data_IF_031967066386
#
_entry.id   IF_031967066386
#
_cell.length_a   1.000
_cell.length_b   1.000
_cell.length_c   1.000
_cell.angle_alpha   90.00
_cell.angle_beta   90.00
_cell.angle_gamma   90.00
#
_symmetry.space_group_name_H-M   'P 1'
#
loop_
_entity.id
_entity.type
_entity.pdbx_description
1 polymer ?
#
# COMPACT_ATOMS: atom_id res chain seq x y z
N UNK A 1 4.51 -8.34 -6.97
CA UNK A 1 4.58 -8.97 -5.63
C UNK A 1 5.29 -9.85 -5.10
N UNK A 2 5.60 -11.12 -6.49
CA UNK A 2 6.50 -12.39 -5.99
C UNK A 2 7.74 -12.25 -5.39
N UNK A 3 8.52 -11.09 -6.13
CA UNK A 3 9.84 -10.41 -6.02
C UNK A 3 10.35 -10.41 -5.20
N UNK A 4 9.83 -9.62 -3.83
CA UNK A 4 10.24 -9.76 -2.33
C UNK A 4 10.44 -11.27 -2.02
N UNK A 5 9.37 -11.74 -1.81
CA UNK A 5 9.43 -13.12 -1.37
C UNK A 5 10.39 -14.16 -1.52
N UNK A 6 10.42 -14.09 -2.81
CA UNK A 6 11.13 -15.12 -3.87
C UNK A 6 13.00 -14.35 -3.14
N UNK A 7 13.04 -13.37 -3.29
CA UNK A 7 14.51 -13.05 -3.18
C UNK A 7 14.74 -13.20 -1.80
N UNK A 8 13.76 -12.84 -0.74
CA UNK A 8 14.08 -13.14 1.10
C UNK A 8 13.77 -14.52 1.39
N UNK A 9 13.89 -15.79 0.43
CA UNK A 9 13.04 -16.81 0.61
C UNK A 9 11.79 -16.70 1.37
N UNK A 10 10.49 -15.60 1.52
CA UNK A 10 9.70 -15.71 2.19
C UNK A 10 8.55 -16.02 1.62
N UNK A 11 7.40 -16.59 2.28
CA UNK A 11 6.29 -16.89 1.40
C UNK A 11 5.11 -15.81 2.30
N UNK A 12 4.00 -15.19 1.24
CA UNK A 12 2.35 -14.80 1.39
C UNK A 12 1.52 -15.58 1.10
N UNK A 13 0.62 -16.27 1.74
CA UNK A 13 -0.44 -17.13 1.49
C UNK A 13 -1.29 -16.71 2.94
N UNK A 14 -2.60 -17.25 2.59
CA UNK A 14 -3.53 -17.24 3.82
C UNK A 14 -3.44 -17.74 5.21
N UNK A 15 -2.32 -18.87 5.43
CA UNK A 15 -2.05 -19.62 5.93
C UNK A 15 -0.56 -18.92 7.07
N UNK A 16 0.05 -17.84 6.49
CA UNK A 16 1.15 -17.07 6.75
C UNK A 16 0.68 -16.66 8.08
N UNK A 17 1.78 -16.30 8.63
CA UNK A 17 1.99 -16.29 9.78
C UNK A 17 2.61 -14.87 10.57
N UNK A 18 3.88 -14.77 10.04
CA UNK A 18 4.50 -13.33 9.44
C UNK A 18 4.83 -13.36 8.29
N UNK A 19 3.51 -12.20 7.51
CA UNK A 19 3.86 -12.18 6.09
C UNK A 19 4.88 -11.41 5.40
N UNK A 20 5.24 -10.60 6.76
CA UNK A 20 6.56 -9.25 6.31
C UNK A 20 7.67 -10.10 5.92
N UNK A 21 8.52 -9.96 4.56
CA UNK A 21 9.39 -9.73 3.81
C UNK A 21 10.76 -9.58 4.93
N UNK A 22 10.81 -8.77 5.37
CA UNK A 22 11.88 -7.86 6.45
C UNK A 22 11.52 -7.92 8.19
N UNK A 23 10.25 -8.28 8.64
CA UNK A 23 10.26 -8.56 9.85
C UNK A 23 9.60 -9.63 9.83
N UNK A 24 9.30 -10.26 11.58
CA UNK A 24 8.14 -11.36 12.22
C UNK A 24 7.27 -10.76 13.00
N UNK A 25 7.13 -9.61 12.68
CA UNK A 25 5.39 -9.26 12.96
C UNK A 25 4.57 -10.16 12.88
N UNK A 26 3.87 -11.01 13.85
CA UNK A 26 2.41 -12.04 13.68
C UNK A 26 1.55 -11.36 12.59
N UNK A 27 1.18 -11.77 11.84
CA UNK A 27 -0.28 -11.84 11.32
C UNK A 27 -1.41 -10.70 12.19
N UNK A 28 -1.77 -11.72 13.52
CA UNK A 28 -2.78 -10.94 14.16
C UNK A 28 -1.85 -9.65 14.98
N UNK A 29 -1.22 -9.12 14.42
CA UNK A 29 -0.49 -7.50 15.29
C UNK A 29 -0.15 -6.71 14.14
N UNK A 30 -0.46 -7.04 12.81
CA UNK A 30 -0.42 -6.10 11.42
C UNK A 30 -0.92 -4.48 11.49
N UNK A 31 -2.34 -4.34 12.65
CA UNK A 31 -3.05 -3.25 13.23
C UNK A 31 -2.69 -2.75 14.47
N UNK A 32 -2.05 -3.56 15.35
CA UNK A 32 -1.17 -2.63 16.44
C UNK A 32 -0.58 -1.80 16.56
N UNK A 33 -1.34 -0.78 16.51
CA UNK A 33 -0.56 0.79 16.20
C UNK A 33 0.18 1.13 17.93
N UNK A 34 0.12 0.07 18.64
CA UNK A 34 0.85 0.45 20.22
C UNK A 34 2.36 -0.21 20.01
N UNK A 35 2.83 -0.82 18.90
CA UNK A 35 3.74 -1.70 18.72
C UNK A 35 4.93 -0.73 18.16
N UNK A 36 5.90 -0.02 19.67
CA UNK A 36 6.80 0.75 18.71
C UNK A 36 8.00 0.06 17.85
N UNK A 37 8.32 0.92 17.10
CA UNK A 37 9.76 0.37 16.02
C UNK A 37 10.38 -0.31 16.82
N UNK A 38 10.58 -0.03 18.11
CA UNK A 38 11.95 -0.80 18.87
C UNK A 38 12.10 -2.37 19.52
N UNK A 39 9.91 -2.70 19.25
CA UNK A 39 9.78 -3.65 19.79
C UNK A 39 9.82 -4.45 18.50
N UNK A 40 10.14 -4.13 16.91
CA UNK A 40 9.85 -4.76 15.93
C UNK A 40 10.88 -5.71 15.84
N UNK A 41 10.78 -6.68 15.52
CA UNK A 41 12.30 -7.71 15.02
C UNK A 41 12.40 -8.13 14.08
N UNK A 42 13.46 -7.20 13.17
CA UNK A 42 13.94 -7.62 12.10
C UNK A 42 14.29 -9.07 11.54
N UNK A 43 14.00 -9.80 10.39
CA UNK A 43 14.85 -10.20 9.86
C UNK A 43 16.32 -10.45 9.22
N UNK A 44 16.95 -11.73 9.61
CA UNK A 44 18.19 -11.22 9.42
C UNK A 44 19.09 -12.41 8.58
N UNK A 45 19.96 -12.92 8.05
CA UNK A 45 20.56 -13.94 7.42
C UNK A 45 20.67 -15.22 8.58
N UNK A 46 21.28 -14.65 9.71
CA UNK A 46 21.45 -15.04 11.23
C UNK A 46 20.54 -15.64 11.50
N UNK A 47 19.38 -15.36 11.89
CA UNK A 47 18.05 -15.03 12.72
C UNK A 47 17.32 -16.23 11.95
N UNK A 48 17.13 -16.20 10.14
CA UNK A 48 16.34 -16.74 9.31
C UNK A 48 17.46 -18.50 9.62
N UNK A 49 18.67 -18.65 9.36
CA UNK A 49 19.48 -19.45 9.23
C UNK A 49 19.11 -20.44 10.52
N UNK A 50 18.80 -19.83 11.69
CA UNK A 50 18.61 -20.35 13.03
C UNK A 50 17.30 -21.16 12.83
N UNK A 51 16.35 -20.38 12.35
CA UNK A 51 14.80 -20.51 12.62
C UNK A 51 14.81 -21.99 11.07
N UNK A 52 15.58 -22.08 10.24
CA UNK A 52 15.27 -23.28 9.64
C UNK A 52 16.24 -24.17 10.54
N UNK A 53 17.73 -24.35 10.87
CA UNK A 53 18.25 -25.22 11.80
C UNK A 53 17.40 -25.69 12.70
N UNK A 54 16.43 -25.19 13.70
CA UNK A 54 15.30 -25.59 14.40
C UNK A 54 14.13 -26.46 13.71
N UNK A 55 13.98 -26.15 12.74
CA UNK A 55 12.75 -26.52 11.84
C UNK A 55 11.47 -25.71 12.27
N UNK A 56 11.31 -24.59 12.00
CA UNK A 56 10.37 -23.95 12.51
C UNK A 56 10.28 -23.10 11.13
N UNK A 57 10.51 -23.22 9.84
CA UNK A 57 10.28 -22.07 8.89
C UNK A 57 9.19 -21.81 8.21
N UNK A 58 7.92 -23.11 8.42
CA UNK A 58 6.74 -22.31 8.42
C UNK A 58 6.03 -21.81 9.50
N UNK A 59 6.35 -21.46 10.87
CA UNK A 59 5.86 -20.69 11.90
C UNK A 59 6.37 -19.27 11.49
N UNK A 60 7.46 -19.06 11.14
CA UNK A 60 8.26 -17.87 10.44
C UNK A 60 8.18 -17.77 9.16
N UNK A 61 6.95 -18.11 8.01
CA UNK A 61 6.91 -18.01 7.13
C UNK A 61 7.80 -18.20 5.93
N UNK A 62 9.27 -18.26 6.20
CA UNK A 62 10.11 -18.75 5.15
C UNK A 62 9.93 -20.23 4.36
N UNK A 63 10.75 -20.68 3.18
CA UNK A 63 10.69 -21.25 2.64
C UNK A 63 11.95 -22.29 3.62
N UNK A 64 11.82 -23.38 3.73
CA UNK A 64 12.64 -24.40 3.96
C UNK A 64 13.74 -24.94 3.40
N UNK A 65 14.70 -23.49 2.77
CA UNK A 65 15.93 -23.22 1.70
C UNK A 65 16.43 -22.59 2.07
N UNK A 66 18.06 -22.75 2.44
CA UNK A 66 19.04 -21.56 2.69
C UNK A 66 19.05 -20.90 1.43
N UNK A 67 18.93 -19.47 1.45
CA UNK A 67 18.94 -18.46 0.81
C UNK A 67 20.28 -18.26 0.35
N UNK A 68 20.26 -17.88 -0.67
CA UNK A 68 21.95 -17.63 -1.69
C UNK A 68 22.71 -16.23 -1.20
N UNK A 69 21.62 -15.35 -0.99
CA UNK A 69 22.39 -13.92 -0.44
C UNK A 69 22.83 -14.09 1.24
N UNK A 70 22.41 -15.07 1.88
CA UNK A 70 23.09 -15.43 2.86
C UNK A 70 25.04 -15.69 3.34
N UNK A 71 25.33 -15.62 2.23
CA UNK A 71 26.55 -15.75 2.07
C UNK A 71 27.81 -14.92 1.84
N UNK A 72 26.92 -13.45 1.90
CA UNK A 72 27.18 -12.22 1.92
C UNK A 72 27.43 -11.56 2.60
N UNK A 73 28.91 -11.25 3.43
CA UNK A 73 28.60 -10.78 4.58
C UNK A 73 28.06 -9.04 5.40
N UNK A 74 28.21 -8.78 4.36
CA UNK A 74 27.69 -7.66 4.00
C UNK A 74 26.12 -6.92 3.71
N UNK A 75 25.18 -8.06 3.54
CA UNK A 75 24.01 -7.90 2.61
C UNK A 75 22.87 -8.93 3.63
N UNK A 76 22.50 -7.85 4.34
CA UNK A 76 21.47 -7.96 4.58
C UNK A 76 20.18 -8.41 3.52
N UNK A 77 19.29 -9.31 3.03
CA UNK A 77 18.64 -9.43 1.83
C UNK A 77 17.31 -8.68 2.08
N UNK A 78 17.11 -8.61 3.70
CA UNK A 78 15.87 -8.68 3.99
C UNK A 78 15.56 -6.99 4.27
N UNK A 79 16.79 -6.53 4.33
CA UNK A 79 16.51 -4.84 4.49
C UNK A 79 16.84 -4.24 3.25
N UNK A 80 17.36 -5.02 1.71
CA UNK A 80 17.14 -4.88 0.48
C UNK A 80 15.99 -4.53 -0.11
N UNK A 81 14.98 -5.20 0.41
CA UNK A 81 13.89 -5.30 -0.60
C UNK A 81 12.85 -4.49 0.10
N UNK A 82 12.60 -3.26 -1.03
CA UNK A 82 11.58 -2.04 -0.70
C UNK A 82 9.80 -2.28 -1.47
N UNK A 83 9.57 -2.11 -0.68
CA UNK A 83 7.36 -2.49 -1.59
C UNK A 83 7.53 -1.88 -2.52
N UNK A 84 7.19 -2.39 -3.62
CA UNK A 84 7.08 -1.79 -4.84
C UNK A 84 5.88 -0.45 -4.95
N UNK A 85 6.24 0.60 -4.63
CA UNK A 85 5.63 1.50 -4.60
C UNK A 85 4.23 1.91 -5.93
N UNK A 86 4.78 1.35 -7.04
CA UNK A 86 3.77 1.50 -8.05
C UNK A 86 2.57 0.59 -8.00
N UNK A 87 2.63 -0.60 -7.65
CA UNK A 87 1.84 -2.00 -7.46
C UNK A 87 1.35 -1.80 -6.03
N UNK A 88 2.04 -1.32 -5.52
CA UNK A 88 1.19 -1.54 -3.91
C UNK A 88 0.44 -0.12 -3.34
N UNK A 89 1.18 0.81 -3.97
CA UNK A 89 0.68 2.57 -3.02
C UNK A 89 -0.57 2.92 -4.36
N UNK A 90 -0.02 3.50 -5.67
CA UNK A 90 -0.94 3.95 -6.61
C UNK A 90 -1.60 3.05 -6.98
N UNK A 91 -1.32 1.96 -7.72
CA UNK A 91 -2.37 0.62 -8.20
C UNK A 91 -2.92 -0.01 -7.35
N UNK A 92 -2.26 -0.20 -5.88
CA UNK A 92 -3.12 -0.22 -5.07
C UNK A 92 -4.43 -0.26 -4.52
N UNK A 93 -3.50 0.43 -3.42
CA UNK A 93 -4.13 1.33 -2.45
C UNK A 93 -4.90 2.63 -2.59
N UNK A 94 -3.87 3.44 -3.40
CA UNK A 94 -4.57 4.85 -3.73
C UNK A 94 -6.24 4.26 -4.86
N UNK A 95 -5.88 3.69 -6.22
CA UNK A 95 -6.80 3.24 -6.54
C UNK A 95 -8.14 2.85 -5.89
N UNK A 96 -8.03 1.60 -5.06
CA UNK A 96 -9.51 1.52 -4.06
C UNK A 96 -9.95 2.54 -3.25
N UNK A 97 -9.01 3.22 -2.34
CA UNK A 97 -9.49 4.28 -1.91
C UNK A 97 -10.03 5.44 -2.84
N UNK A 98 -9.75 5.79 -3.56
CA UNK A 98 -11.04 6.82 -4.69
C UNK A 98 -11.57 5.91 -5.24
N UNK A 99 -12.07 5.16 -5.54
CA UNK A 99 -12.87 4.11 -5.68
C UNK A 99 -13.97 3.90 -4.46
N UNK A 100 -13.59 3.49 -3.41
CA UNK A 100 -14.80 3.49 -2.59
C UNK A 100 -14.80 5.62 -2.02
N UNK A 101 -13.99 6.06 -2.26
CA UNK A 101 -14.25 7.92 -2.09
C UNK A 101 -15.63 8.17 -2.61
N UNK A 102 -15.50 7.89 -4.39
CA UNK A 102 -16.52 7.81 -5.06
C UNK A 102 -17.96 6.95 -4.86
N UNK A 103 -17.51 5.70 -4.38
CA UNK A 103 -19.20 4.96 -4.06
C UNK A 103 -19.71 5.37 -3.05
N UNK A 104 -18.68 6.01 -1.68
CA UNK A 104 -19.56 6.60 -0.97
C UNK A 104 -20.07 8.55 -0.96
N UNK A 105 -19.61 8.87 -2.04
CA UNK A 105 -20.22 10.80 -2.88
C UNK A 105 -21.25 9.93 -3.18
N UNK A 106 -21.27 8.90 -4.17
CA UNK A 106 -22.48 8.53 -4.53
C UNK A 106 -23.80 8.16 -3.83
N UNK A 107 -23.66 7.31 -2.92
CA UNK A 107 -24.24 6.85 -1.46
C UNK A 107 -24.89 7.89 -0.72
N UNK A 108 -24.06 8.97 -0.15
CA UNK A 108 -24.28 10.06 0.75
C UNK A 108 -25.12 10.91 -0.29
N UNK A 109 -24.84 11.62 -1.62
CA UNK A 109 -25.19 12.74 -2.62
C UNK A 109 -25.81 12.52 -3.54
N UNK A 110 -25.69 11.09 -4.06
CA UNK A 110 -26.06 10.84 -5.10
C UNK A 110 -25.39 11.23 -6.66
N UNK A 111 -25.28 11.22 -8.04
CA UNK A 111 -24.39 11.63 -8.89
C UNK A 111 -23.78 12.73 -9.22
N UNK A 112 -25.06 14.22 -8.16
CA UNK A 112 -24.34 15.09 -8.30
C UNK A 112 -22.76 15.72 -7.92
N UNK A 113 -22.64 14.32 -6.66
CA UNK A 113 -20.93 14.96 -5.98
C UNK A 113 -20.33 13.85 -7.15
N UNK A 114 -20.51 13.08 -8.00
CA UNK A 114 -19.54 12.72 -8.85
C UNK A 114 -19.64 13.98 -10.22
N UNK A 115 -20.13 14.44 -10.43
CA UNK A 115 -20.26 15.26 -11.24
C UNK A 115 -19.28 16.56 -11.06
N UNK A 116 -19.66 17.12 -9.44
CA UNK A 116 -18.93 18.29 -9.07
C UNK A 116 -17.53 18.00 -8.74
N UNK A 117 -17.24 17.12 -8.27
CA UNK A 117 -15.74 16.40 -7.91
C UNK A 117 -15.27 16.24 -9.38
N UNK A 118 -16.19 16.09 -10.65
CA UNK A 118 -15.77 15.62 -11.74
C UNK A 118 -15.09 17.02 -12.65
N UNK A 119 -15.96 18.08 -12.50
CA UNK A 119 -15.68 19.51 -12.01
C UNK A 119 -14.52 20.18 -11.64
N UNK A 120 -14.37 20.10 -10.60
CA UNK A 120 -13.28 20.26 -9.80
C UNK A 120 -12.02 20.14 -10.10
N UNK A 121 -11.79 18.50 -10.78
CA UNK A 121 -10.58 18.01 -10.87
C UNK A 121 -10.64 18.23 -12.50
N UNK A 122 -11.28 18.73 -13.29
CA UNK A 122 -10.76 19.83 -14.64
C UNK A 122 -10.67 20.99 -14.10
N UNK A 123 -11.20 21.70 -12.90
CA UNK A 123 -11.08 23.11 -13.19
C UNK A 123 -9.34 23.28 -12.22
N UNK A 124 -8.63 22.09 -11.82
CA UNK A 124 -7.17 22.31 -11.72
C UNK A 124 -6.11 23.02 -12.48
N UNK A 125 -5.86 23.98 -11.73
CA UNK A 125 -4.90 24.85 -12.68
C UNK A 125 -3.31 24.17 -13.55
N UNK A 126 -3.73 24.29 -14.49
CA UNK A 126 -2.28 23.82 -15.29
C UNK A 126 -1.26 24.04 -14.35
N UNK A 127 -0.44 22.73 -14.19
CA UNK A 127 1.38 22.98 -13.63
C UNK A 127 2.14 22.03 -14.25
N UNK A 128 3.13 22.50 -14.32
CA UNK A 128 4.33 21.57 -15.38
C UNK A 128 4.54 20.31 -14.29
N UNK A 129 4.18 19.11 -15.08
CA UNK A 129 4.44 18.04 -14.09
C UNK A 129 3.19 17.49 -13.66
N UNK A 130 1.91 18.04 -13.86
CA UNK A 130 0.68 17.67 -13.48
C UNK A 130 -0.26 17.24 -15.00
N UNK A 131 -0.89 16.17 -15.08
CA UNK A 131 -1.99 16.09 -15.62
C UNK A 131 -3.06 16.16 -15.26
N UNK A 132 -3.77 16.93 -16.49
CA UNK A 132 -5.23 17.50 -16.44
C UNK A 132 -6.45 16.32 -16.84
N UNK A 133 -7.33 16.13 -16.11
CA UNK A 133 -8.42 14.98 -16.54
C UNK A 133 -9.48 15.48 -16.50
N UNK A 134 -9.99 16.55 -17.87
CA UNK A 134 -11.36 16.89 -18.32
C UNK A 134 -12.24 15.86 -18.40
N UNK A 135 -11.88 14.50 -18.66
CA UNK A 135 -13.10 13.58 -19.01
C UNK A 135 -13.25 13.08 -17.64
N UNK A 136 -12.83 13.44 -16.15
CA UNK A 136 -13.45 12.84 -14.88
C UNK A 136 -12.15 12.03 -14.65
N UNK A 137 -12.71 11.18 -13.92
CA UNK A 137 -12.00 10.30 -12.87
C UNK A 137 -11.96 8.91 -13.79
N UNK A 138 -13.12 8.43 -14.35
CA UNK A 138 -12.49 7.24 -14.98
C UNK A 138 -11.79 7.05 -16.22
N UNK A 139 -11.25 8.53 -16.46
CA UNK A 139 -10.33 8.48 -17.66
C UNK A 139 -9.09 8.12 -17.18
N UNK A 140 -8.76 7.24 -15.90
CA UNK A 140 -7.92 7.37 -14.68
C UNK A 140 -7.11 5.31 -14.96
N UNK A 141 -6.38 5.39 -15.62
CA UNK A 141 -6.14 3.66 -16.21
C UNK A 141 -4.48 3.54 -15.75
N UNK A 142 -3.72 3.85 -15.37
CA UNK A 142 -2.08 3.99 -14.99
C UNK A 142 -1.55 4.93 -13.57
N UNK A 143 -0.64 4.36 -13.22
CA UNK A 143 -0.11 4.13 -11.99
C UNK A 143 0.32 6.01 -11.76
N UNK A 144 1.08 6.40 -12.92
CA UNK A 144 1.21 7.83 -13.03
C UNK A 144 0.00 8.76 -12.60
N UNK A 145 -0.87 8.09 -13.74
CA UNK A 145 -2.31 8.89 -13.43
C UNK A 145 -2.68 9.79 -11.69
N UNK A 146 -2.88 8.15 -11.20
CA UNK A 146 -3.06 8.13 -9.99
C UNK A 146 -2.53 8.86 -9.47
N UNK A 147 -1.09 8.84 -9.21
CA UNK A 147 0.08 9.85 -8.65
C UNK A 147 -0.48 11.13 -9.16
N UNK A 148 -1.18 11.63 -10.28
CA UNK A 148 -1.16 13.07 -10.24
C UNK A 148 -2.32 13.39 -9.18
N UNK A 149 -3.29 12.61 -9.39
CA UNK A 149 -4.69 12.75 -9.02
C UNK A 149 -4.38 12.76 -6.87
N UNK A 150 -3.37 12.13 -6.86
CA UNK A 150 -3.08 11.78 -5.79
C UNK A 150 -2.43 13.29 -4.86
N UNK A 151 -1.68 14.22 -5.78
CA UNK A 151 -1.39 15.68 -5.76
C UNK A 151 -2.50 16.40 -5.39
N UNK A 152 -4.08 16.43 -6.21
CA UNK A 152 -4.54 16.97 -5.81
C UNK A 152 -6.04 17.11 -5.34
N UNK A 153 -6.15 15.79 -5.06
CA UNK A 153 -7.85 14.91 -4.57
C UNK A 153 -7.98 15.86 -3.16
N UNK A 154 -7.36 16.14 -2.30
CA UNK A 154 -7.72 16.79 -1.16
C UNK A 154 -8.49 18.39 -1.44
N UNK A 155 -7.87 18.58 -2.65
CA UNK A 155 -8.42 20.35 -2.92
C UNK A 155 -9.17 20.40 -3.68
N UNK A 156 -9.55 18.67 -4.27
CA UNK A 156 -11.24 18.22 -5.23
C UNK A 156 -11.98 18.07 -4.34
N UNK A 157 -12.16 17.10 -3.30
CA UNK A 157 -12.65 16.97 -2.15
C UNK A 157 -12.97 17.95 -0.74
N UNK A 158 -12.48 19.03 -0.51
CA UNK A 158 -12.12 19.47 0.36
C UNK A 158 -13.30 21.37 -0.23
N UNK A 159 -14.06 21.24 0.97
CA UNK A 159 -15.54 21.95 0.51
C UNK A 159 -16.40 21.18 -0.54
N UNK A 160 -16.21 20.35 -1.04
CA UNK A 160 -17.15 19.70 -1.68
C UNK A 160 -18.43 19.72 -1.15
N UNK A 161 -18.84 19.74 0.19
CA UNK A 161 -20.10 20.04 0.77
C UNK A 161 -19.63 20.83 1.67
N UNK A 162 -20.60 21.81 2.23
CA UNK A 162 -20.95 22.92 3.43
C UNK A 162 -21.06 22.16 4.94
N UNK A 163 -20.35 22.40 6.05
CA UNK A 163 -20.39 21.94 7.18
C UNK A 163 -21.69 21.65 7.70
N UNK A 164 -22.72 22.89 7.01
CA UNK A 164 -24.46 23.38 7.24
C UNK A 164 -24.73 22.30 6.25
N UNK A 165 -24.50 21.40 5.84
CA UNK A 165 -25.20 21.05 4.58
C UNK A 165 -26.11 19.75 5.31
N UNK A 166 -27.37 19.66 6.10
CA UNK A 166 -28.37 19.32 7.14
C UNK A 166 -28.41 17.17 6.67
N UNK A 167 -27.25 16.49 5.60
CA UNK A 167 -26.99 15.54 5.32
C UNK A 167 -26.49 14.49 5.65
N UNK A 168 -25.08 15.57 6.54
CA UNK A 168 -24.17 15.19 7.63
C UNK A 168 -24.92 14.11 8.57
N UNK A 169 -25.15 13.01 9.09
CA UNK A 169 -25.66 12.58 10.20
C UNK A 169 -24.10 12.11 11.04
#
# INVERSE_FOLDING_TARGET
MLEANAITCTYKSANCKMPCPSCIVHIEDLNNMKISKENITLRTPNSMASVIQNKKAKEYSIHDQKNIFWNFPNLNVYEAVLPDRMHHLDLGLFKYMLEYTQDLLIEQYGNYAIEEFNNRLAAIPKFTGLKIFNNGITSVQTADEYRMIMKVIISIVDGLFDDNDSRII
#
